data_IF_843591119128
#
_entry.id   IF_843591119128
#
_cell.length_a   1.000
_cell.length_b   1.000
_cell.length_c   1.000
_cell.angle_alpha   90.00
_cell.angle_beta   90.00
_cell.angle_gamma   90.00
#
_symmetry.space_group_name_H-M   'P 1'
#
loop_
_entity.id
_entity.type
_entity.pdbx_description
1 polymer ?
#
# COMPACT_ATOMS: atom_id res chain seq x y z
N UNK A 1 -32.33 1.99 -12.42
CA UNK A 1 -31.27 1.96 -13.19
C UNK A 1 -30.54 3.25 -12.77
N UNK A 2 -31.14 4.62 -12.81
CA UNK A 2 -30.61 6.24 -12.57
C UNK A 2 -30.29 6.38 -11.22
N UNK A 3 -30.94 5.82 -9.90
CA UNK A 3 -30.16 5.20 -8.51
C UNK A 3 -28.56 4.97 -8.26
N UNK A 4 -28.45 3.69 -9.25
CA UNK A 4 -27.13 3.42 -9.69
C UNK A 4 -25.49 3.68 -10.22
N UNK A 5 -26.58 4.72 -11.12
CA UNK A 5 -25.41 5.67 -12.12
C UNK A 5 -25.01 6.82 -10.66
N UNK A 6 -26.00 7.19 -10.32
CA UNK A 6 -26.17 8.46 -9.27
C UNK A 6 -25.23 7.93 -8.25
N UNK A 7 -25.14 6.98 -7.68
CA UNK A 7 -24.39 6.09 -6.27
C UNK A 7 -22.78 6.28 -6.83
N UNK A 8 -22.87 5.73 -8.32
CA UNK A 8 -21.59 5.62 -8.65
C UNK A 8 -20.93 6.75 -9.12
N UNK A 9 -21.09 7.51 -9.76
CA UNK A 9 -20.77 9.42 -9.82
C UNK A 9 -20.30 9.68 -8.65
N UNK A 10 -21.22 9.23 -7.39
CA UNK A 10 -20.72 9.95 -6.01
C UNK A 10 -19.54 9.41 -5.31
N UNK A 11 -19.32 7.79 -5.70
CA UNK A 11 -18.06 7.44 -5.28
C UNK A 11 -16.99 7.32 -6.44
N UNK A 12 -17.00 7.53 -7.29
CA UNK A 12 -16.23 8.06 -8.25
C UNK A 12 -15.66 9.69 -7.71
N UNK A 13 -16.46 10.31 -7.71
CA UNK A 13 -15.87 11.98 -6.92
C UNK A 13 -14.79 11.87 -5.76
N UNK A 14 -15.41 10.95 -5.03
CA UNK A 14 -15.15 10.85 -3.54
C UNK A 14 -13.21 10.24 -3.94
N UNK A 15 -13.63 9.01 -4.45
CA UNK A 15 -12.27 8.36 -5.23
C UNK A 15 -11.01 9.07 -5.59
N UNK A 16 -12.05 10.17 -6.79
CA UNK A 16 -11.10 11.07 -7.85
C UNK A 16 -10.02 11.96 -6.46
N UNK A 17 -10.72 12.12 -5.68
CA UNK A 17 -10.44 13.63 -4.83
C UNK A 17 -9.50 12.64 -3.69
N UNK A 18 -9.52 11.46 -3.31
CA UNK A 18 -8.49 10.97 -2.35
C UNK A 18 -7.15 10.62 -3.30
N UNK A 19 -7.45 10.27 -4.35
CA UNK A 19 -6.13 9.83 -5.41
C UNK A 19 -5.24 11.35 -5.76
N UNK A 20 -5.88 12.44 -5.76
CA UNK A 20 -5.01 13.74 -6.04
C UNK A 20 -4.63 13.93 -4.75
N UNK A 21 -5.08 14.14 -3.46
CA UNK A 21 -4.46 14.24 -2.46
C UNK A 21 -3.67 13.37 -2.53
N UNK A 22 -3.55 11.93 -2.64
CA UNK A 22 -2.25 11.14 -2.49
C UNK A 22 -1.29 11.27 -3.34
N UNK A 23 -1.37 11.52 -4.63
CA UNK A 23 -0.07 11.86 -5.98
C UNK A 23 0.38 13.35 -4.96
N UNK A 24 -0.27 14.20 -4.93
CA UNK A 24 0.06 16.06 -4.03
C UNK A 24 1.07 15.56 -3.16
N UNK A 25 -0.35 14.96 -1.71
CA UNK A 25 0.35 15.65 -0.19
C UNK A 25 1.34 14.39 0.50
N UNK A 26 1.54 13.02 -0.32
CA UNK A 26 2.27 12.24 -0.29
C UNK A 26 3.63 12.58 -0.30
N UNK A 27 4.38 13.02 -1.91
CA UNK A 27 5.50 13.88 -1.82
C UNK A 27 5.91 15.36 -0.91
N UNK A 28 4.81 15.32 -0.52
CA UNK A 28 5.00 16.97 -0.14
C UNK A 28 5.05 16.96 1.67
N UNK A 29 4.94 16.00 2.08
CA UNK A 29 4.48 15.75 3.45
C UNK A 29 5.96 14.58 3.97
N UNK A 30 6.24 13.52 2.60
CA UNK A 30 7.54 12.99 2.81
C UNK A 30 8.94 14.19 2.80
N UNK A 31 8.24 14.79 1.85
CA UNK A 31 9.95 16.28 2.03
C UNK A 31 9.64 16.79 3.12
N UNK A 32 8.46 17.48 3.55
CA UNK A 32 8.61 18.39 4.95
C UNK A 32 8.56 17.36 6.19
N UNK A 33 8.35 16.34 6.29
CA UNK A 33 8.81 15.45 7.51
C UNK A 33 10.61 14.74 7.47
N UNK A 34 11.42 14.99 6.03
CA UNK A 34 11.89 14.95 6.07
C UNK A 34 13.04 15.93 7.06
N UNK A 35 12.65 17.26 6.97
CA UNK A 35 13.07 18.11 7.33
C UNK A 35 12.94 18.87 9.11
N UNK A 36 11.90 18.23 9.65
CA UNK A 36 11.06 18.59 11.30
C UNK A 36 12.25 17.63 12.03
N UNK A 37 13.05 17.89 12.70
CA UNK A 37 13.14 17.01 13.75
C UNK A 37 12.76 17.76 15.07
N UNK A 38 12.38 16.86 16.13
CA UNK A 38 11.77 16.92 17.18
C UNK A 38 12.20 16.46 18.39
N UNK A 39 11.57 16.31 19.83
CA UNK A 39 12.08 15.81 20.76
C UNK A 39 11.74 13.89 20.62
N UNK A 40 10.66 14.20 20.13
CA UNK A 40 9.95 12.48 19.52
C UNK A 40 10.50 11.70 18.63
N UNK A 41 11.45 12.41 17.60
CA UNK A 41 11.71 12.01 16.28
C UNK A 41 11.28 12.85 14.73
N UNK A 42 11.28 12.70 14.04
CA UNK A 42 11.58 13.17 12.70
C UNK A 42 9.93 12.30 11.65
N UNK A 43 10.12 11.57 11.93
CA UNK A 43 8.63 10.59 10.96
C UNK A 43 7.81 11.12 12.69
N UNK A 44 8.41 10.52 13.80
CA UNK A 44 6.76 10.36 14.59
C UNK A 44 5.92 11.77 15.01
N UNK A 45 6.32 12.97 14.60
CA UNK A 45 5.39 14.04 14.78
C UNK A 45 4.12 13.90 13.83
N UNK A 46 4.76 13.66 12.87
CA UNK A 46 3.31 13.71 11.35
C UNK A 46 2.57 12.07 12.05
N UNK A 47 2.93 11.02 12.13
CA UNK A 47 2.05 10.13 12.72
C UNK A 47 1.12 10.69 14.17
N UNK A 48 1.98 11.28 14.90
CA UNK A 48 1.54 11.44 16.22
C UNK A 48 0.04 12.67 15.96
N UNK A 49 0.28 13.58 14.64
CA UNK A 49 -1.10 14.45 14.61
C UNK A 49 -1.72 13.60 13.46
N UNK A 50 -1.23 13.14 12.61
CA UNK A 50 -2.10 12.46 11.19
C UNK A 50 -2.74 11.31 11.84
N UNK A 51 -2.41 10.85 12.41
CA UNK A 51 -3.22 9.32 12.98
C UNK A 51 -4.41 9.49 13.65
N UNK A 52 -4.14 10.45 15.07
CA UNK A 52 -5.56 10.66 15.11
C UNK A 52 -6.73 11.51 14.35
N UNK A 53 -6.20 12.48 13.76
CA UNK A 53 -7.21 13.07 13.17
C UNK A 53 -7.88 11.91 12.08
N UNK A 54 -6.99 11.37 11.55
CA UNK A 54 -7.56 10.36 10.42
C UNK A 54 -8.41 9.17 11.54
N UNK A 55 -8.26 8.86 12.10
CA UNK A 55 -8.73 7.99 13.41
C UNK A 55 -10.57 8.22 13.28
N UNK A 56 -10.30 9.68 14.22
CA UNK A 56 -11.77 10.81 14.49
C UNK A 56 -12.62 10.94 13.58
N UNK A 57 -12.12 11.54 12.05
CA UNK A 57 -12.63 10.96 10.62
C UNK A 57 -13.45 9.87 10.50
N UNK A 58 -12.50 8.98 10.57
CA UNK A 58 -12.88 7.49 9.98
C UNK A 58 -14.24 7.00 11.17
N UNK A 59 -14.04 7.17 12.75
CA UNK A 59 -14.95 6.54 13.58
C UNK A 59 -16.00 7.30 13.12
N UNK A 60 -16.13 8.74 12.54
CA UNK A 60 -17.36 9.47 12.28
C UNK A 60 -17.95 9.35 11.05
N UNK A 61 -17.57 8.51 10.10
CA UNK A 61 -17.85 8.17 9.00
C UNK A 61 -19.61 7.46 9.08
N UNK A 62 -19.34 6.76 9.63
CA UNK A 62 -21.46 6.19 10.23
C UNK A 62 -22.53 6.94 10.73
N UNK A 63 -22.08 7.57 11.71
CA UNK A 63 -22.86 8.60 12.45
C UNK A 63 -23.04 9.85 11.35
N UNK A 64 -22.76 10.30 10.66
CA UNK A 64 -22.74 11.54 9.95
C UNK A 64 -23.70 11.16 8.84
N UNK A 65 -24.33 12.19 7.98
CA UNK A 65 -25.88 12.40 7.27
C UNK A 65 -25.24 12.14 6.37
N UNK A 66 -25.65 10.81 5.83
CA UNK A 66 -25.63 10.56 4.24
C UNK A 66 -25.45 11.87 3.19
N UNK A 67 -25.87 12.67 3.61
CA UNK A 67 -25.46 14.33 2.49
C UNK A 67 -24.19 14.17 1.86
N UNK A 68 -24.21 14.58 0.76
CA UNK A 68 -22.65 14.24 0.32
C UNK A 68 -21.81 15.72 0.49
N UNK A 69 -22.67 16.97 1.03
CA UNK A 69 -21.90 17.94 1.20
C UNK A 69 -21.35 17.72 2.65
N UNK A 70 -21.73 16.84 3.50
CA UNK A 70 -21.12 16.80 4.78
C UNK A 70 -20.11 15.97 4.58
N UNK A 71 -20.66 14.67 4.29
CA UNK A 71 -19.67 13.67 3.77
C UNK A 71 -18.28 14.03 3.27
N UNK A 72 -18.23 14.79 1.83
CA UNK A 72 -17.24 14.69 1.28
C UNK A 72 -15.93 16.03 1.90
N UNK A 73 -16.35 16.92 2.91
CA UNK A 73 -15.26 17.34 3.43
C UNK A 73 -14.58 16.61 4.74
N UNK A 74 -15.76 15.85 5.50
CA UNK A 74 -15.22 14.18 6.53
C UNK A 74 -14.30 13.73 5.79
N UNK A 75 -14.41 12.92 4.66
CA UNK A 75 -13.82 12.04 3.94
C UNK A 75 -12.36 13.07 3.16
N UNK A 76 -12.37 13.99 3.18
CA UNK A 76 -11.12 15.06 2.66
C UNK A 76 -10.63 15.13 3.57
N UNK A 77 -11.07 15.52 4.42
CA UNK A 77 -9.97 15.80 5.86
C UNK A 77 -9.61 14.48 6.55
N UNK A 78 -10.12 13.68 6.73
CA UNK A 78 -9.80 11.80 6.57
C UNK A 78 -8.31 12.07 5.62
N UNK A 79 -8.63 12.09 4.70
CA UNK A 79 -7.87 11.71 3.25
C UNK A 79 -5.92 12.22 3.20
N UNK A 80 -6.16 13.73 3.89
CA UNK A 80 -5.32 14.84 4.09
C UNK A 80 -4.69 14.28 5.26
N UNK A 81 -5.39 13.91 6.81
CA UNK A 81 -4.51 13.06 7.85
C UNK A 81 -3.61 11.75 7.07
N UNK A 82 -4.74 10.89 6.35
CA UNK A 82 -3.85 9.85 6.01
C UNK A 82 -2.51 10.21 5.19
N UNK A 83 -2.63 10.98 4.31
CA UNK A 83 -1.42 11.50 3.67
C UNK A 83 -0.45 12.08 4.64
N UNK A 84 -0.74 12.54 5.91
CA UNK A 84 0.04 13.36 6.25
C UNK A 84 0.90 12.09 7.24
N UNK A 85 0.61 11.19 7.59
CA UNK A 85 1.29 10.24 8.45
C UNK A 85 1.74 8.81 7.58
N UNK A 86 1.31 8.49 6.06
CA UNK A 86 1.36 7.43 5.14
C UNK A 86 3.10 7.83 4.87
N UNK A 87 3.54 9.00 4.19
CA UNK A 87 4.35 8.95 3.78
C UNK A 87 5.90 8.71 4.92
N UNK A 88 5.62 9.28 6.05
CA UNK A 88 6.36 9.54 7.07
C UNK A 88 6.87 7.65 7.45
N UNK A 89 5.40 6.80 7.84
CA UNK A 89 5.18 5.62 8.10
C UNK A 89 5.98 4.57 7.37
N UNK A 90 6.26 4.72 5.63
CA UNK A 90 6.71 4.02 5.01
C UNK A 90 8.12 4.03 4.84
N UNK A 91 8.65 5.53 4.75
CA UNK A 91 10.12 6.04 5.48
C UNK A 91 11.01 5.61 6.56
N UNK A 92 9.96 5.23 7.48
CA UNK A 92 10.49 4.80 8.81
C UNK A 92 11.76 3.30 8.76
N UNK A 93 11.01 2.71 8.33
CA UNK A 93 12.11 1.54 7.73
C UNK A 93 12.65 1.73 7.40
N UNK A 94 12.91 1.89 5.67
CA UNK A 94 15.03 2.37 5.10
C UNK A 94 15.90 2.97 6.26
N UNK A 95 15.15 4.19 7.45
CA UNK A 95 15.55 4.83 7.81
C UNK A 95 16.20 4.19 8.95
N UNK A 96 14.91 3.21 9.99
CA UNK A 96 15.65 2.81 10.92
C UNK A 96 16.56 1.50 10.56
N UNK A 97 16.13 0.66 8.98
CA UNK A 97 17.10 -0.34 8.61
C UNK A 97 18.61 -0.28 8.31
N UNK A 98 19.28 -0.73 8.97
CA UNK A 98 20.84 -0.81 8.24
C UNK A 98 20.69 -1.53 7.25
N UNK A 99 21.36 -1.19 5.80
CA UNK A 99 21.52 -1.06 4.30
C UNK A 99 21.37 -2.56 4.10
N UNK A 100 22.16 -3.50 4.62
CA UNK A 100 22.88 -4.72 4.13
C UNK A 100 21.28 -5.68 4.96
N UNK A 101 20.57 -5.09 5.78
CA UNK A 101 19.22 -5.52 6.27
C UNK A 101 17.74 -5.13 5.81
N UNK A 102 17.84 -4.32 5.04
CA UNK A 102 16.50 -3.72 4.50
C UNK A 102 16.12 -4.40 3.87
N UNK A 103 16.13 -5.49 2.85
CA UNK A 103 15.60 -6.32 1.97
C UNK A 103 14.73 -7.45 3.08
N UNK A 104 15.16 -7.43 4.31
CA UNK A 104 14.77 -8.39 5.46
C UNK A 104 13.89 -7.94 5.88
N UNK A 105 13.93 -7.00 6.09
CA UNK A 105 12.92 -5.62 7.27
C UNK A 105 11.90 -5.62 6.41
N UNK A 106 11.88 -5.16 4.82
CA UNK A 106 10.96 -5.55 3.53
C UNK A 106 10.15 -6.49 3.56
N UNK A 107 10.59 -7.35 3.70
CA UNK A 107 9.59 -8.78 3.44
C UNK A 107 9.08 -8.73 4.64
N UNK A 108 9.51 -8.51 6.34
CA UNK A 108 9.18 -8.69 7.30
C UNK A 108 7.61 -7.86 7.32
N UNK A 109 8.28 -5.77 6.92
CA UNK A 109 6.54 -5.63 6.68
C UNK A 109 5.55 -6.15 5.86
N UNK A 110 5.91 -6.57 4.93
CA UNK A 110 5.13 -7.03 3.84
C UNK A 110 4.11 -8.57 4.52
N UNK A 111 5.04 -9.33 4.92
CA UNK A 111 4.29 -10.77 5.75
C UNK A 111 3.41 -10.05 7.11
N UNK A 112 3.68 -9.11 7.49
CA UNK A 112 3.05 -8.50 8.95
C UNK A 112 2.12 -7.84 8.34
N UNK A 113 1.50 -6.96 6.99
CA UNK A 113 1.04 -6.40 6.12
C UNK A 113 0.06 -7.65 5.69
N UNK A 114 0.71 -8.69 5.14
CA UNK A 114 -0.58 -10.05 4.52
C UNK A 114 -1.18 -10.40 5.95
N UNK A 115 -0.47 -10.84 6.89
CA UNK A 115 -1.10 -11.51 8.37
C UNK A 115 -2.06 -10.53 8.79
N UNK A 116 -2.02 -9.06 8.97
CA UNK A 116 -3.28 -8.35 9.36
C UNK A 116 -4.12 -8.48 8.23
N UNK A 117 -4.45 -8.28 7.33
CA UNK A 117 -5.15 -8.54 6.03
C UNK A 117 -6.48 -9.61 6.39
N UNK A 118 -5.80 -11.16 6.65
CA UNK A 118 -5.62 -12.13 6.75
C UNK A 118 -6.73 -11.93 8.75
N UNK A 119 -5.45 -11.93 9.15
CA UNK A 119 -6.83 -11.64 10.65
C UNK A 119 -7.87 -10.20 10.48
N UNK A 120 -7.84 -9.72 9.66
CA UNK A 120 -8.86 -9.02 9.47
C UNK A 120 -9.94 -9.44 8.64
N UNK A 121 -10.17 -10.66 7.43
CA UNK A 121 -10.88 -11.14 6.90
C UNK A 121 -11.10 -11.96 7.39
N UNK A 122 -10.74 -12.46 8.36
CA UNK A 122 -10.86 -14.25 8.93
C UNK A 122 -11.51 -14.09 10.03
N UNK A 123 -11.12 -13.16 11.22
CA UNK A 123 -11.68 -12.32 12.50
C UNK A 123 -12.62 -11.62 12.64
N UNK A 124 -11.93 -10.08 12.26
CA UNK A 124 -12.55 -9.26 12.20
C UNK A 124 -13.98 -9.28 11.77
N UNK A 125 -13.98 -9.71 10.36
CA UNK A 125 -15.44 -9.55 9.79
C UNK A 125 -16.18 -10.39 10.24
N UNK A 126 -15.94 -11.88 10.80
CA UNK A 126 -16.74 -12.95 11.36
C UNK A 126 -16.75 -12.34 12.88
N UNK A 127 -16.48 -11.28 13.76
CA UNK A 127 -16.61 -10.23 14.66
C UNK A 127 -17.96 -9.63 14.39
N UNK A 128 -17.61 -9.39 13.32
CA UNK A 128 -18.57 -7.64 12.65
C UNK A 128 -19.37 -8.25 11.47
N UNK A 129 -19.44 -9.51 11.34
CA UNK A 129 -20.72 -9.68 10.03
C UNK A 129 -22.09 -8.71 10.68
N UNK A 130 -22.89 -8.68 9.48
CA UNK A 130 -24.17 -8.23 8.83
C UNK A 130 -24.91 -8.07 10.02
N UNK A 131 -25.44 -9.45 10.69
CA UNK A 131 -25.76 -10.13 12.04
C UNK A 131 -25.37 -9.66 13.32
N UNK A 132 -23.92 -9.22 13.51
CA UNK A 132 -23.72 -9.27 14.88
C UNK A 132 -22.47 -8.19 14.86
N UNK A 133 -22.15 -6.98 13.98
CA UNK A 133 -21.75 -5.82 13.44
C UNK A 133 -22.13 -5.12 12.82
N UNK A 134 -22.29 -3.78 12.49
CA UNK A 134 -22.73 -2.37 12.31
C UNK A 134 -21.61 -1.51 12.11
N UNK A 135 -22.07 -0.85 10.53
CA UNK A 135 -20.76 -0.07 10.32
C UNK A 135 -20.53 1.23 11.44
N UNK A 136 -21.60 1.16 12.76
CA UNK A 136 -21.83 2.25 13.76
C UNK A 136 -20.78 1.38 14.97
N UNK A 137 -20.28 0.34 14.81
CA UNK A 137 -19.23 -0.48 15.82
C UNK A 137 -18.13 -1.24 14.75
N UNK A 138 -17.89 -0.67 13.56
CA UNK A 138 -16.83 -1.22 12.31
C UNK A 138 -15.87 -0.24 12.33
N UNK A 139 -16.26 0.92 12.62
CA UNK A 139 -15.54 2.29 12.31
C UNK A 139 -14.90 2.71 13.10
N UNK A 140 -15.51 3.07 14.17
CA UNK A 140 -14.75 3.24 15.80
C UNK A 140 -13.51 1.83 16.05
N UNK A 141 -13.89 0.72 15.80
CA UNK A 141 -13.22 0.01 16.51
C UNK A 141 -11.88 -0.28 15.88
N UNK A 142 -12.00 -0.04 14.27
CA UNK A 142 -10.82 0.13 13.11
C UNK A 142 -9.74 1.28 13.91
N UNK A 143 -11.03 2.18 14.16
CA UNK A 143 -9.91 3.51 14.52
C UNK A 143 -9.13 3.36 15.87
N UNK A 144 -9.90 2.59 16.93
CA UNK A 144 -9.14 2.59 18.60
C UNK A 144 -7.77 1.64 17.52
N UNK A 145 -7.61 0.18 16.96
CA UNK A 145 -7.10 0.12 16.79
C UNK A 145 -5.86 0.81 16.08
N UNK A 146 -5.88 2.11 15.32
CA UNK A 146 -5.22 2.73 14.55
C UNK A 146 -4.80 3.58 15.90
N UNK A 147 -5.40 3.58 16.84
CA UNK A 147 -4.83 4.87 17.85
C UNK A 147 -3.78 3.92 18.61
N UNK A 148 -3.94 2.30 18.75
CA UNK A 148 -3.35 1.59 19.70
C UNK A 148 -2.64 1.34 18.87
N UNK A 149 -2.09 1.10 17.66
CA UNK A 149 -0.88 1.09 16.65
C UNK A 149 -0.06 2.24 16.85
N UNK A 150 -0.68 3.43 16.84
CA UNK A 150 0.21 5.00 17.09
C UNK A 150 0.99 4.91 18.35
N UNK A 151 0.39 4.66 19.89
CA UNK A 151 1.06 4.16 20.97
C UNK A 151 2.12 3.59 20.73
N UNK A 152 2.02 2.00 20.17
CA UNK A 152 2.81 1.29 20.26
C UNK A 152 3.84 1.99 19.28
N UNK A 153 3.70 2.34 18.28
CA UNK A 153 4.96 2.90 17.81
C UNK A 153 5.83 4.03 18.33
N UNK A 154 5.04 5.00 19.29
CA UNK A 154 5.64 5.99 19.83
C UNK A 154 6.54 5.52 21.37
N UNK A 155 6.16 4.64 21.81
CA UNK A 155 6.73 3.71 23.00
C UNK A 155 8.15 2.56 22.11
N UNK A 156 7.85 2.14 21.08
CA UNK A 156 8.92 1.04 20.14
C UNK A 156 9.62 2.05 19.84
N UNK A 157 9.07 2.99 18.96
CA UNK A 157 10.26 3.58 18.14
C UNK A 157 10.97 4.34 18.71
N UNK A 158 12.44 4.73 18.38
CA UNK A 158 12.98 5.97 18.36
C UNK A 158 13.90 6.22 17.19
N UNK A 159 13.87 7.34 17.17
CA UNK A 159 14.77 7.88 16.00
C UNK A 159 16.24 8.60 16.50
N UNK A 160 17.42 7.97 15.71
CA UNK A 160 18.88 8.14 16.28
C UNK A 160 19.00 9.65 15.48
N UNK A 161 18.76 10.62 16.25
CA UNK A 161 20.02 12.37 15.93
C UNK A 161 20.83 12.03 15.34
N UNK A 162 21.57 11.36 15.64
CA UNK A 162 22.99 10.94 15.39
C UNK A 162 23.75 10.77 14.00
N UNK A 163 22.75 9.51 13.68
CA UNK A 163 23.28 8.85 12.40
C UNK A 163 22.66 9.32 11.34
N UNK A 164 21.32 10.50 11.48
CA UNK A 164 21.09 11.41 10.02
C UNK A 164 22.18 12.32 10.09
N UNK A 165 23.25 12.22 8.95
CA UNK A 165 23.54 13.38 8.22
C UNK A 165 22.50 13.89 7.31
N UNK A 166 22.23 15.24 7.75
CA UNK A 166 21.41 16.24 7.03
C UNK A 166 21.50 16.29 5.54
N UNK A 167 21.20 15.38 4.13
CA UNK A 167 21.91 16.17 3.44
C UNK A 167 21.17 17.49 2.92
N UNK A 168 22.27 18.83 3.14
CA UNK A 168 21.36 19.96 2.90
C UNK A 168 20.86 20.19 1.12
N UNK A 169 20.92 19.09 0.68
CA UNK A 169 20.54 18.85 -1.05
C UNK A 169 19.05 19.75 -0.43
N UNK A 170 18.60 20.53 -1.57
CA UNK A 170 17.54 20.81 -1.53
C UNK A 170 16.32 19.84 -2.70
N UNK A 171 15.74 19.29 -2.31
CA UNK A 171 14.62 18.97 -3.00
C UNK A 171 13.82 19.53 -3.44
N UNK A 172 13.88 19.65 -4.93
CA UNK A 172 13.14 19.99 -5.54
C UNK A 172 11.20 19.24 -5.80
N UNK A 173 10.51 20.18 -5.76
CA UNK A 173 8.94 19.51 -5.80
C UNK A 173 9.05 18.90 -6.73
N UNK A 174 7.96 17.62 -6.30
CA UNK A 174 7.36 16.80 -7.47
C UNK A 174 7.76 16.69 -8.64
N UNK A 175 7.50 17.97 -9.57
CA UNK A 175 7.82 17.89 -10.94
C UNK A 175 9.35 18.21 -11.22
N UNK A 176 10.08 19.01 -10.74
CA UNK A 176 11.40 19.13 -10.94
C UNK A 176 12.67 18.29 -10.32
N UNK A 177 11.76 17.29 -9.33
CA UNK A 177 12.66 16.09 -9.02
C UNK A 177 12.18 14.79 -9.93
N UNK A 178 11.05 15.08 -10.95
CA UNK A 178 11.11 14.02 -12.29
C UNK A 178 11.34 14.37 -13.53
N UNK A 179 11.56 16.19 -13.38
CA UNK A 179 12.30 16.55 -14.76
C UNK A 179 14.20 16.52 -14.67
N UNK A 180 14.51 16.07 -12.88
CA UNK A 180 15.82 15.71 -12.77
C UNK A 180 16.36 14.78 -13.18
N UNK A 181 15.27 13.69 -12.81
CA UNK A 181 15.99 12.10 -12.84
C UNK A 181 15.64 11.84 -14.49
N UNK A 182 15.09 12.59 -15.08
CA UNK A 182 14.75 12.53 -16.49
C UNK A 182 16.12 13.25 -17.07
N UNK A 183 16.32 14.24 -16.72
CA UNK A 183 17.56 14.75 -16.99
C UNK A 183 19.04 13.94 -16.78
N UNK A 184 18.63 13.11 -15.97
CA UNK A 184 19.65 12.56 -15.11
C UNK A 184 20.72 12.07 -16.49
N UNK A 185 22.08 12.06 -16.19
CA UNK A 185 23.21 11.24 -17.54
C UNK A 185 23.11 9.70 -17.34
N UNK A 186 23.02 9.62 -16.09
CA UNK A 186 22.79 7.98 -16.00
C UNK A 186 21.73 7.43 -16.47
N UNK A 187 21.72 6.60 -17.58
CA UNK A 187 20.25 5.61 -18.02
C UNK A 187 19.93 4.54 -16.38
N UNK A 188 20.67 4.48 -15.45
CA UNK A 188 20.50 3.29 -14.28
C UNK A 188 18.71 4.31 -13.79
N UNK A 189 19.03 5.17 -13.26
CA UNK A 189 18.28 5.63 -13.01
C UNK A 189 16.75 5.62 -13.51
N UNK A 190 16.77 6.28 -14.80
CA UNK A 190 15.59 6.37 -15.80
C UNK A 190 15.23 4.74 -15.58
N UNK A 191 16.15 4.04 -16.52
CA UNK A 191 15.13 2.86 -16.54
C UNK A 191 14.94 2.11 -15.55
N UNK A 192 15.49 2.38 -13.75
CA UNK A 192 14.83 1.79 -12.89
C UNK A 192 13.21 2.37 -12.57
N UNK A 193 13.04 3.65 -12.98
CA UNK A 193 12.16 4.53 -12.36
C UNK A 193 11.01 3.83 -13.62
N UNK A 194 11.32 3.70 -15.27
CA UNK A 194 10.59 2.76 -16.07
C UNK A 194 9.93 1.79 -15.59
N UNK A 195 10.84 0.99 -14.96
CA UNK A 195 11.03 -0.91 -14.30
C UNK A 195 9.76 -0.99 -13.86
N UNK A 196 9.68 0.50 -12.57
CA UNK A 196 8.71 0.31 -11.42
C UNK A 196 7.54 1.22 -12.16
N UNK A 197 7.29 1.54 -12.97
CA UNK A 197 6.32 2.42 -13.63
C UNK A 197 5.38 1.24 -14.13
N UNK A 198 6.18 0.42 -15.60
CA UNK A 198 5.72 -0.55 -16.54
C UNK A 198 5.29 -1.45 -15.66
N UNK A 199 5.69 -2.18 -13.88
CA UNK A 199 5.52 -2.83 -12.96
C UNK A 199 4.16 -2.90 -12.55
N UNK A 200 4.16 -1.03 -12.13
CA UNK A 200 2.61 -1.34 -11.42
C UNK A 200 2.09 -1.33 -12.53
N UNK A 201 1.80 -0.42 -13.47
CA UNK A 201 0.96 -0.37 -14.68
C UNK A 201 0.70 -2.13 -15.52
N UNK A 202 1.74 -2.75 -15.37
CA UNK A 202 1.07 -4.21 -15.49
C UNK A 202 0.53 -4.96 -14.24
N UNK A 203 1.04 -4.85 -13.03
CA UNK A 203 0.26 -5.27 -12.19
C UNK A 203 -1.01 -4.96 -12.15
N UNK A 204 -1.55 -3.79 -11.95
CA UNK A 204 -2.93 -3.22 -12.00
C UNK A 204 -3.51 -3.96 -12.80
N UNK A 205 -3.26 -4.26 -14.10
CA UNK A 205 -4.07 -4.35 -15.43
C UNK A 205 -4.27 -5.96 -15.49
N UNK A 206 -3.67 -6.59 -15.04
CA UNK A 206 -3.50 -8.14 -14.43
C UNK A 206 -4.45 -8.27 -13.11
N UNK A 207 -4.65 -7.44 -11.98
CA UNK A 207 -5.06 -7.67 -11.08
C UNK A 207 -6.66 -7.21 -11.19
N UNK A 208 -6.71 -6.26 -12.16
CA UNK A 208 -8.12 -5.48 -12.52
C UNK A 208 -9.01 -6.59 -13.80
N UNK A 209 -8.58 -7.24 -14.16
CA UNK A 209 -8.82 -7.95 -15.68
C UNK A 209 -8.82 -9.34 -15.30
N UNK A 210 -8.09 -10.10 -14.47
CA UNK A 210 -8.19 -11.49 -13.99
C UNK A 210 -9.00 -11.91 -14.11
N UNK A 211 -10.15 -11.70 -13.14
CA UNK A 211 -11.46 -12.26 -12.88
C UNK A 211 -12.42 -12.52 -14.37
N UNK A 212 -11.88 -11.33 -14.85
CA UNK A 212 -13.08 -10.78 -16.06
C UNK A 212 -12.21 -12.22 -17.28
N UNK A 213 -11.05 -12.24 -17.58
CA UNK A 213 -10.13 -12.94 -18.24
C UNK A 213 -10.47 -14.69 -17.64
N UNK A 214 -10.69 -15.06 -16.63
CA UNK A 214 -10.68 -16.38 -16.08
C UNK A 214 -11.86 -17.05 -16.28
N UNK A 215 -13.22 -15.92 -16.33
CA UNK A 215 -14.66 -16.22 -16.26
C UNK A 215 -14.49 -16.21 -18.11
N UNK A 216 -14.76 -15.49 -18.56
CA UNK A 216 -14.46 -15.23 -20.24
C UNK A 216 -13.81 -16.29 -21.16
N UNK A 217 -12.26 -16.30 -20.99
CA UNK A 217 -11.50 -17.14 -21.97
C UNK A 217 -11.44 -18.44 -21.24
N UNK A 218 -10.92 -18.70 -19.95
CA UNK A 218 -10.88 -19.88 -19.34
C UNK A 218 -12.30 -20.91 -18.57
N UNK A 219 -13.25 -19.92 -19.29
CA UNK A 219 -14.69 -20.33 -18.52
C UNK A 219 -14.62 -20.78 -17.42
N UNK A 220 -13.77 -20.20 -16.35
CA UNK A 220 -13.89 -20.44 -14.64
C UNK A 220 -15.22 -19.77 -13.88
N UNK A 221 -15.91 -20.33 -13.32
CA UNK A 221 -16.69 -19.77 -12.24
C UNK A 221 -16.27 -18.63 -11.74
N UNK A 222 -17.21 -17.46 -11.62
CA UNK A 222 -16.51 -16.52 -10.59
C UNK A 222 -15.82 -16.94 -9.34
N UNK A 223 -16.21 -17.68 -8.67
CA UNK A 223 -15.85 -18.30 -7.39
C UNK A 223 -14.27 -18.90 -7.14
N UNK A 224 -14.33 -19.97 -8.72
CA UNK A 224 -13.03 -20.47 -9.14
C UNK A 224 -12.10 -19.26 -9.42
N UNK A 225 -12.16 -18.22 -9.85
CA UNK A 225 -11.56 -17.35 -10.73
C UNK A 225 -11.05 -16.60 -9.44
N UNK A 226 -12.17 -16.06 -8.27
CA UNK A 226 -11.19 -15.03 -7.10
C UNK A 226 -10.71 -16.34 -5.84
N UNK A 227 -10.58 -17.11 -6.19
CA UNK A 227 -9.93 -18.37 -5.43
C UNK A 227 -8.64 -18.49 -6.05
N UNK A 228 -8.19 -18.04 -7.20
CA UNK A 228 -7.10 -17.82 -7.86
C UNK A 228 -5.97 -16.67 -7.11
N UNK A 229 -6.75 -16.00 -7.28
CA UNK A 229 -6.57 -14.15 -6.55
C UNK A 229 -5.66 -14.28 -5.24
N UNK A 230 -6.96 -15.09 -4.74
CA UNK A 230 -6.49 -15.90 -3.03
C UNK A 230 -5.07 -16.10 -3.02
N UNK A 231 -5.05 -17.53 -3.79
CA UNK A 231 -3.37 -18.12 -3.81
C UNK A 231 -2.52 -17.50 -4.31
N UNK A 232 -2.41 -16.18 -4.71
CA UNK A 232 -1.29 -15.22 -5.20
C UNK A 232 -1.35 -14.46 -4.20
N UNK A 233 -2.62 -14.00 -3.45
CA UNK A 233 -1.65 -13.22 -2.41
C UNK A 233 -1.11 -14.01 -0.92
N UNK A 234 -1.64 -15.55 -0.94
CA UNK A 234 -1.17 -16.43 -0.02
C UNK A 234 0.53 -16.56 -0.39
N UNK A 235 0.84 -16.97 -1.66
CA UNK A 235 2.31 -17.04 -2.11
C UNK A 235 3.12 -15.63 -2.07
N UNK A 236 2.20 -14.54 -2.09
CA UNK A 236 2.85 -13.41 -1.73
C UNK A 236 3.08 -13.62 -0.49
N UNK A 237 2.78 -13.59 0.20
CA UNK A 237 2.90 -13.75 2.11
C UNK A 237 3.85 -14.47 2.25
N UNK A 238 3.25 -16.01 1.81
CA UNK A 238 4.56 -17.03 1.85
C UNK A 238 5.82 -16.88 1.47
N UNK A 239 5.91 -16.23 0.91
CA UNK A 239 7.12 -15.94 -0.35
C UNK A 239 8.00 -14.31 0.53
N UNK A 240 7.16 -13.55 1.02
CA UNK A 240 7.68 -12.12 1.78
C UNK A 240 9.06 -12.12 2.84
N UNK A 241 8.85 -13.06 3.57
CA UNK A 241 10.04 -13.62 4.40
C UNK A 241 11.30 -14.22 3.57
N UNK A 242 11.08 -15.36 3.06
CA UNK A 242 12.19 -16.16 2.26
C UNK A 242 12.63 -15.01 0.73
N UNK A 243 12.01 -14.60 0.61
CA UNK A 243 12.50 -13.86 -0.66
C UNK A 243 13.70 -12.44 -0.57
N UNK A 244 13.55 -12.14 1.05
CA UNK A 244 13.95 -10.55 1.65
C UNK A 244 15.75 -12.21 2.15
N UNK A 245 15.10 -12.57 2.22
CA UNK A 245 16.90 -13.29 2.61
C UNK A 245 17.14 -14.44 1.46
N UNK A 246 17.02 -14.76 0.24
CA UNK A 246 17.36 -14.48 -1.00
C UNK A 246 17.99 -13.61 -1.49
N UNK A 247 17.19 -12.55 -1.69
CA UNK A 247 18.22 -11.04 -2.19
C UNK A 247 18.95 -10.99 -1.30
N UNK A 248 19.20 -11.41 0.09
CA UNK A 248 20.00 -10.97 0.91
C UNK A 248 21.24 -11.64 0.66
N UNK A 249 21.56 -13.29 0.27
CA UNK A 249 22.70 -13.97 -0.15
C UNK A 249 23.01 -13.80 -1.67
N UNK A 250 22.18 -13.47 -2.29
CA UNK A 250 22.13 -13.84 -4.33
C UNK A 250 22.31 -12.48 -4.88
N UNK A 251 21.98 -11.34 -3.97
CA UNK A 251 21.92 -9.97 -4.33
C UNK A 251 21.02 -9.70 -4.60
N UNK A 252 20.31 -8.28 -4.61
CA UNK A 252 19.29 -8.11 -4.92
C UNK A 252 18.68 -7.58 -6.75
N UNK A 253 19.81 -7.50 -7.35
CA UNK A 253 18.93 -7.26 -8.97
C UNK A 253 18.75 -8.51 -9.02
N UNK A 254 19.76 -9.62 -9.04
CA UNK A 254 19.60 -11.28 -9.53
C UNK A 254 18.45 -11.65 -9.09
N UNK A 255 18.07 -10.80 -7.77
CA UNK A 255 16.79 -12.02 -7.58
C UNK A 255 15.17 -10.85 -7.71
N UNK A 256 15.20 -9.88 -8.12
CA UNK A 256 14.59 -9.28 -8.61
C UNK A 256 14.15 -10.17 -10.40
N UNK A 257 15.62 -10.10 -11.21
CA UNK A 257 15.60 -10.68 -12.53
C UNK A 257 14.76 -11.78 -12.13
N UNK A 258 15.47 -13.14 -11.24
CA UNK A 258 14.61 -14.58 -11.40
C UNK A 258 13.41 -14.09 -11.52
N UNK A 259 13.09 -13.65 -10.58
CA UNK A 259 11.53 -13.59 -10.42
C UNK A 259 10.67 -12.60 -11.45
N UNK A 260 11.37 -12.23 -12.21
CA UNK A 260 10.22 -11.04 -13.30
C UNK A 260 10.27 -12.20 -14.48
N UNK A 261 11.66 -13.15 -14.69
CA UNK A 261 11.76 -13.75 -15.57
C UNK A 261 10.69 -15.51 -14.93
N UNK A 262 11.19 -15.53 -14.44
CA UNK A 262 10.22 -16.80 -13.95
C UNK A 262 8.48 -16.50 -13.97
N UNK A 263 8.26 -14.74 -13.18
CA UNK A 263 6.74 -14.22 -13.46
C UNK A 263 6.15 -14.75 -15.29
N UNK A 264 7.45 -14.11 -16.12
CA UNK A 264 6.97 -14.06 -17.40
C UNK A 264 6.79 -15.33 -18.16
N UNK A 265 7.73 -16.23 -17.85
CA UNK A 265 7.63 -17.98 -18.32
C UNK A 265 6.52 -18.24 -18.12
N UNK A 266 5.96 -18.17 -16.60
CA UNK A 266 4.67 -18.62 -16.05
C UNK A 266 3.51 -18.10 -16.64
N UNK A 267 3.31 -16.86 -16.94
CA UNK A 267 2.01 -15.84 -17.84
C UNK A 267 2.17 -16.80 -19.68
N UNK A 268 3.56 -16.50 -19.67
CA UNK A 268 3.46 -17.11 -21.41
C UNK A 268 2.86 -18.64 -21.07
N UNK A 269 2.95 -19.40 -20.77
CA UNK A 269 2.75 -20.76 -20.28
C UNK A 269 1.37 -20.95 -20.17
N UNK A 270 0.61 -20.27 -18.88
CA UNK A 270 -0.78 -19.92 -18.67
C UNK A 270 -1.38 -19.54 -19.86
N UNK A 271 -0.79 -18.91 -20.81
CA UNK A 271 -1.82 -18.61 -22.47
C UNK A 271 -1.66 -19.92 -23.17
N UNK A 272 -0.63 -20.69 -23.17
CA UNK A 272 -0.37 -21.43 -23.80
C UNK A 272 -1.23 -22.96 -23.69
N UNK A 273 -1.44 -23.49 -22.60
CA UNK A 273 -2.00 -24.41 -22.04
C UNK A 273 -2.95 -24.53 -21.32
N UNK A 274 -3.78 -23.18 -21.06
CA UNK A 274 -5.29 -23.10 -21.00
C UNK A 274 -5.55 -23.54 -19.91
N UNK A 275 -5.89 -22.81 -18.90
CA UNK A 275 -6.17 -22.64 -17.34
C UNK A 275 -4.91 -23.48 -16.67
N UNK A 276 -3.94 -22.04 -16.03
CA UNK A 276 -2.90 -22.81 -15.20
C UNK A 276 -3.37 -23.70 -13.90
N UNK A 277 -2.95 -24.60 -13.42
CA UNK A 277 -3.75 -25.79 -12.51
C UNK A 277 -3.89 -24.60 -11.35
N UNK A 278 -4.02 -24.96 -10.01
CA UNK A 278 -4.13 -23.85 -8.99
C UNK A 278 -2.97 -24.23 -8.76
N UNK A 279 -1.85 -25.02 -8.65
CA UNK A 279 -0.43 -25.06 -8.60
C UNK A 279 0.59 -24.26 -8.86
N UNK A 280 0.06 -23.87 -10.26
CA UNK A 280 0.98 -22.57 -11.33
C UNK A 280 0.64 -21.57 -10.85
N UNK A 281 -0.56 -20.90 -9.98
CA UNK A 281 -0.99 -19.86 -9.14
C UNK A 281 -0.28 -19.77 -8.05
N UNK A 282 0.35 -21.04 -7.43
CA UNK A 282 1.30 -20.99 -6.02
C UNK A 282 2.68 -20.90 -6.63
N UNK A 283 2.91 -20.28 -7.95
CA UNK A 283 4.13 -20.24 -8.37
C UNK A 283 3.93 -18.93 -8.87
N UNK A 284 3.35 -18.15 -8.94
CA UNK A 284 3.11 -16.62 -9.18
C UNK A 284 3.18 -16.31 -7.61
#
# INVERSE_FOLDING_TARGET
>A
MEGVSYLNTKVGIIMTLDNIAAISLIPLIGALSDRTWTRIGRRMPFLLFGMPIAAIFFAAIPYIDFSIWVLTPVIVIMNIAMATFRAPTIALMPDLTPSPLRSKANGIVNFMGGLGSIAFYGVFTTLFTEEKGNIYTDFPVASIIMIIVLLVLLITIREPRKEFVQSDKRQDGIFKALLTVLREKEASTKLLLGAIFLWFIGWNGVETYFTLYGTEVWGLEKDAAAQYLTYFSLTFLLMAIPSGFIASRFGRKKTIMLGLVGMFIMLSVSTMVGVPWPTAAILL
#
